data_IF_532818831636
#
_entry.id   IF_532818831636
#
_cell.length_a   1.000
_cell.length_b   1.000
_cell.length_c   1.000
_cell.angle_alpha   90.00
_cell.angle_beta   90.00
_cell.angle_gamma   90.00
#
_symmetry.space_group_name_H-M   'P 1'
#
loop_
_entity.id
_entity.type
_entity.pdbx_description
1 polymer ?
#
# COMPACT_ATOMS: atom_id res chain seq x y z
N UNK A 1 4.35 -7.07 -12.54
CA UNK A 1 5.00 -8.40 -11.20
C UNK A 1 4.52 -9.95 -11.39
N UNK A 2 5.40 -10.78 -10.65
CA UNK A 2 4.74 -12.28 -10.51
C UNK A 2 4.17 -11.57 -8.49
N UNK A 3 3.24 -12.77 -8.23
CA UNK A 3 2.86 -12.36 -6.89
C UNK A 3 3.85 -13.18 -5.75
N UNK A 4 4.08 -12.80 -4.52
CA UNK A 4 4.71 -13.44 -3.52
C UNK A 4 3.71 -14.28 -2.74
N UNK A 5 4.04 -13.68 -1.39
CA UNK A 5 2.89 -14.78 -0.72
C UNK A 5 1.34 -13.88 -1.19
N UNK A 6 0.72 -14.95 -0.87
CA UNK A 6 -0.84 -14.43 -1.52
C UNK A 6 -1.79 -13.91 -0.85
N UNK A 7 -2.84 -13.80 -1.11
CA UNK A 7 -4.26 -12.84 -0.22
C UNK A 7 -4.77 -14.61 0.13
N UNK A 8 -5.07 -14.29 1.74
CA UNK A 8 -5.72 -15.74 2.61
C UNK A 8 -4.50 -16.74 2.72
N UNK A 9 -3.52 -16.29 2.38
CA UNK A 9 -2.20 -17.37 2.81
C UNK A 9 -2.74 -17.57 4.07
N UNK A 10 -2.78 -19.29 4.77
CA UNK A 10 -2.39 -18.96 6.31
C UNK A 10 -0.88 -19.00 6.82
N UNK A 11 -1.06 -18.47 8.18
CA UNK A 11 0.62 -18.47 8.81
C UNK A 11 0.66 -17.72 10.10
N UNK A 12 1.96 -17.75 10.28
CA UNK A 12 2.11 -16.71 11.49
C UNK A 12 1.24 -15.04 11.77
N UNK A 13 0.75 -14.64 10.31
CA UNK A 13 0.47 -13.14 11.15
C UNK A 13 -0.86 -12.91 12.08
N UNK A 14 -0.92 -11.73 12.56
CA UNK A 14 -1.86 -11.41 13.48
C UNK A 14 -3.06 -12.12 13.34
N UNK A 15 -3.45 -12.10 11.73
CA UNK A 15 -4.98 -12.24 11.52
C UNK A 15 -4.98 -13.85 11.60
N UNK A 16 -3.75 -14.84 11.31
CA UNK A 16 -3.39 -16.26 11.22
C UNK A 16 -3.39 -16.12 9.04
N UNK A 17 -3.25 -15.23 8.88
CA UNK A 17 -3.44 -15.48 7.35
C UNK A 17 -2.68 -13.87 6.93
N UNK A 18 -2.50 -13.96 6.00
CA UNK A 18 -2.18 -12.77 4.87
C UNK A 18 -3.03 -11.79 4.19
N UNK A 19 -3.08 -10.82 5.01
CA UNK A 19 -4.41 -9.72 4.33
C UNK A 19 -4.22 -8.63 3.49
N UNK A 20 -2.98 -9.24 2.74
CA UNK A 20 -2.82 -8.38 1.40
C UNK A 20 -2.39 -9.51 0.11
N UNK A 21 -1.46 -8.86 -0.56
CA UNK A 21 -0.77 -10.11 -1.77
C UNK A 21 0.54 -8.97 -2.09
N UNK A 22 1.42 -10.22 -2.06
CA UNK A 22 2.77 -9.34 -2.11
C UNK A 22 3.21 -9.59 -3.59
N UNK A 23 4.07 -8.27 -3.93
CA UNK A 23 4.14 -7.99 -5.12
C UNK A 23 6.15 -7.34 -4.96
N UNK A 24 6.95 -9.21 -4.97
CA UNK A 24 8.00 -8.91 -4.83
C UNK A 24 8.61 -7.95 -5.71
N UNK A 25 9.22 -6.56 -5.53
CA UNK A 25 10.41 -5.48 -6.24
C UNK A 25 11.59 -5.36 -5.50
N UNK A 26 12.52 -4.55 -6.38
CA UNK A 26 13.92 -4.08 -5.84
C UNK A 26 13.05 -2.72 -4.78
N UNK A 27 14.14 -2.76 -4.07
CA UNK A 27 13.89 -1.39 -2.98
C UNK A 27 13.68 -0.26 -4.05
N UNK A 28 13.56 0.82 -3.93
CA UNK A 28 13.23 1.96 -4.37
C UNK A 28 12.67 1.48 -5.77
N UNK A 29 11.85 1.30 -6.10
CA UNK A 29 11.19 0.89 -7.58
C UNK A 29 9.59 1.63 -7.12
N UNK A 30 8.96 2.25 -8.08
CA UNK A 30 8.10 3.24 -8.00
C UNK A 30 6.60 2.54 -7.87
N UNK A 31 5.94 2.92 -6.52
CA UNK A 31 4.27 2.63 -6.54
C UNK A 31 3.63 3.47 -7.11
N UNK A 32 2.67 3.05 -7.72
CA UNK A 32 1.43 3.82 -8.26
C UNK A 32 -0.01 4.04 -7.30
N UNK A 33 -0.43 5.31 -7.01
CA UNK A 33 -2.06 4.80 -6.70
C UNK A 33 -2.64 3.95 -7.61
N UNK A 34 -3.38 2.86 -7.15
CA UNK A 34 -4.11 2.20 -8.31
C UNK A 34 -5.61 2.87 -8.87
N UNK A 35 -5.81 3.81 -8.45
CA UNK A 35 -7.44 4.42 -8.44
C UNK A 35 -6.50 5.97 -7.53
N UNK A 36 -8.10 6.40 -8.56
CA UNK A 36 -8.04 8.52 -7.81
C UNK A 36 -8.93 7.94 -6.61
N UNK A 37 -7.85 9.04 -5.64
CA UNK A 37 -8.64 9.19 -4.11
C UNK A 37 -7.88 9.99 -3.29
N UNK A 38 -7.96 10.57 -2.21
CA UNK A 38 -7.42 10.99 -1.28
C UNK A 38 -6.56 9.97 0.01
N UNK A 39 -5.17 10.61 0.11
CA UNK A 39 -4.41 9.78 1.15
C UNK A 39 -5.21 10.14 2.34
N UNK A 40 -5.18 9.34 3.40
CA UNK A 40 -5.70 9.20 4.13
C UNK A 40 -4.62 9.01 5.52
N UNK A 41 -3.50 8.15 5.42
CA UNK A 41 -2.63 8.05 6.02
C UNK A 41 -1.59 8.01 5.02
N UNK A 42 -0.09 8.94 5.74
CA UNK A 42 1.28 8.40 4.46
C UNK A 42 2.40 8.23 5.80
N UNK A 43 2.47 7.78 6.39
CA UNK A 43 3.82 7.22 7.49
C UNK A 43 4.14 6.31 7.83
N UNK A 44 5.24 6.10 9.08
CA UNK A 44 5.25 5.07 9.36
C UNK A 44 4.42 4.45 10.17
N UNK A 45 3.86 3.17 9.65
CA UNK A 45 2.80 2.19 10.09
C UNK A 45 2.93 0.71 11.09
N UNK A 46 4.04 0.89 11.72
CA UNK A 46 4.86 0.03 12.87
C UNK A 46 4.91 -1.06 11.53
N UNK A 47 4.32 -2.55 11.57
CA UNK A 47 4.87 -3.92 11.04
C UNK A 47 4.79 -3.62 9.53
N UNK A 48 3.78 -2.24 9.18
CA UNK A 48 3.53 -2.15 7.36
C UNK A 48 5.40 -1.54 7.40
N UNK A 49 5.99 -0.61 8.07
CA UNK A 49 6.67 0.32 7.78
C UNK A 49 6.20 1.40 7.18
N UNK A 50 6.88 2.30 6.06
CA UNK A 50 6.46 3.26 5.40
C UNK A 50 5.28 2.53 4.49
N UNK A 51 4.06 3.53 5.14
CA UNK A 51 2.52 3.13 4.03
C UNK A 51 1.74 4.40 3.87
N UNK A 52 1.06 4.16 2.66
CA UNK A 52 0.26 4.78 2.32
C UNK A 52 -0.83 4.46 2.58
N UNK A 53 -1.82 4.66 2.85
CA UNK A 53 -3.41 4.63 2.66
C UNK A 53 -3.91 5.38 1.90
N UNK A 54 -4.99 5.34 0.92
CA UNK A 54 -5.46 6.19 -0.07
C UNK A 54 -7.35 5.82 0.14
N UNK A 55 -8.10 6.59 0.30
CA UNK A 55 -10.22 6.25 0.57
C UNK A 55 -10.05 6.80 -1.28
N UNK A 56 -11.13 5.90 -1.77
CA UNK A 56 -11.30 6.21 -2.88
C UNK A 56 -12.61 6.47 -2.88
N UNK A 57 -13.25 6.96 -4.30
CA UNK A 57 -14.99 7.81 -3.82
C UNK A 57 -15.61 6.86 -3.46
N UNK A 58 -15.65 5.48 -4.24
CA UNK A 58 -16.31 4.57 -3.98
C UNK A 58 -16.65 4.30 -2.45
N UNK A 59 -15.78 4.70 -1.68
CA UNK A 59 -15.50 4.13 -0.09
C UNK A 59 -14.72 3.26 0.37
N UNK A 60 -13.95 2.59 -0.95
CA UNK A 60 -13.18 1.60 -0.61
C UNK A 60 -11.60 2.15 -0.62
N UNK A 61 -11.08 1.57 0.38
CA UNK A 61 -9.17 1.61 0.39
C UNK A 61 -8.21 0.80 -0.06
N UNK A 62 -7.15 1.50 -0.96
CA UNK A 62 -6.08 0.74 -1.32
C UNK A 62 -4.89 0.92 -0.58
N UNK A 63 -4.28 0.39 0.72
CA UNK A 63 -2.78 0.06 1.22
C UNK A 63 -1.86 -0.43 0.38
N UNK A 64 -0.61 0.60 0.53
CA UNK A 64 0.66 0.15 0.25
C UNK A 64 1.45 -0.01 1.56
N UNK A 65 1.97 -0.84 1.68
CA UNK A 65 3.04 -1.11 2.97
C UNK A 65 4.58 -1.43 2.52
N UNK A 66 5.10 -1.80 3.53
CA UNK A 66 6.46 -1.67 3.15
C UNK A 66 7.46 -1.07 2.33
N UNK A 67 7.02 0.37 2.31
CA UNK A 67 7.88 1.07 1.15
C UNK A 67 9.13 2.06 1.61
N UNK A 68 9.82 1.90 0.56
CA UNK A 68 11.83 3.03 1.14
C UNK A 68 11.11 3.93 1.16
N UNK A 69 10.30 4.75 0.65
CA UNK A 69 9.76 6.38 0.83
C UNK A 69 8.47 7.04 0.33
N UNK A 70 7.89 8.27 0.90
CA UNK A 70 6.68 8.54 0.84
C UNK A 70 7.04 9.48 -0.17
N UNK A 71 6.33 9.53 -1.25
CA UNK A 71 6.02 11.13 -2.17
C UNK A 71 4.80 11.62 -1.74
N UNK A 72 3.78 11.60 -1.47
CA UNK A 72 2.91 11.95 -0.67
C UNK A 72 2.47 11.93 0.54
N UNK A 73 1.62 12.99 0.91
CA UNK A 73 1.14 13.43 2.47
C UNK A 73 -0.07 13.13 2.83
N UNK A 74 -0.72 13.10 4.07
CA UNK A 74 -1.94 12.70 4.64
C UNK A 74 -2.77 13.89 4.04
N UNK A 75 -3.66 13.39 3.71
CA UNK A 75 -5.15 14.99 3.26
C UNK A 75 -4.87 14.94 1.68
N UNK A 76 -3.58 14.31 1.06
CA UNK A 76 -3.16 15.02 -0.48
C UNK A 76 -4.47 13.98 -1.17
N UNK A 77 -4.96 14.13 -2.23
CA UNK A 77 -5.43 14.19 -3.49
C UNK A 77 -4.43 13.31 -4.55
N UNK A 78 -4.77 12.32 -4.94
CA UNK A 78 -3.93 11.84 -5.79
C UNK A 78 -5.01 10.98 -6.97
N UNK A 79 -4.35 11.21 -8.35
CA UNK A 79 -4.99 10.41 -9.80
C UNK A 79 -4.63 9.08 -9.55
N UNK A 80 -5.07 8.11 -10.21
CA UNK A 80 -4.60 7.03 -10.77
C UNK A 80 -3.62 6.93 -11.74
N UNK A 81 -2.37 6.11 -11.03
CA UNK A 81 -1.30 6.11 -11.69
C UNK A 81 -0.04 7.11 -11.17
N UNK A 82 -0.44 7.91 -10.45
CA UNK A 82 0.09 9.05 -9.94
C UNK A 82 1.28 7.81 -9.08
N UNK A 83 2.44 8.68 -8.99
CA UNK A 83 3.72 7.87 -7.82
C UNK A 83 3.45 8.18 -6.29
N UNK A 84 3.37 7.26 -5.49
CA UNK A 84 3.22 7.64 -4.28
C UNK A 84 4.62 6.92 -3.60
N UNK A 85 4.99 6.59 -4.40
CA UNK A 85 7.03 5.97 -3.84
C UNK A 85 7.53 5.57 -4.84
#
# INVERSE_FOLDING_TARGET
ASTGTAYRQAGSWSSGYHTGVDFPVPTGTSVKAVASGRVVSAGWAGAYGYEVVIRHEDGKYSQYAHLSALHVSEGQSVSGGQRIA
#
